data_IF_840826382781
#
_entry.id   IF_840826382781
#
_cell.length_a   1.000
_cell.length_b   1.000
_cell.length_c   1.000
_cell.angle_alpha   90.00
_cell.angle_beta   90.00
_cell.angle_gamma   90.00
#
_symmetry.space_group_name_H-M   'P 1'
#
loop_
_entity.id
_entity.type
_entity.pdbx_description
1 polymer ?
#
# COMPACT_ATOMS: atom_id res chain seq x y z
N UNK A 1 5.33 9.46 -13.64
CA UNK A 1 3.77 9.99 -14.00
C UNK A 1 2.92 9.87 -13.12
N UNK A 2 1.78 10.38 -12.97
CA UNK A 2 0.90 10.43 -12.07
C UNK A 2 0.14 9.30 -12.70
N UNK A 3 -0.39 8.61 -13.64
CA UNK A 3 -0.68 7.40 -14.23
C UNK A 3 -0.13 6.19 -14.07
N UNK A 4 1.18 6.33 -13.50
CA UNK A 4 1.71 4.87 -13.08
C UNK A 4 1.43 5.14 -11.87
N UNK A 5 1.16 6.03 -10.84
CA UNK A 5 1.11 6.14 -9.56
C UNK A 5 -0.53 5.62 -9.17
N UNK A 6 -1.26 5.94 -10.10
CA UNK A 6 -2.36 5.35 -10.02
C UNK A 6 -2.65 3.71 -10.18
N UNK A 7 -1.64 3.56 -11.23
CA UNK A 7 -1.66 1.90 -11.26
C UNK A 7 -1.06 1.10 -10.62
N UNK A 8 -0.18 1.78 -10.34
CA UNK A 8 0.79 0.87 -8.25
C UNK A 8 -0.69 0.94 -7.36
N UNK A 9 -1.24 1.97 -7.06
CA UNK A 9 -1.85 2.32 -6.28
C UNK A 9 -3.28 1.09 -6.03
N UNK A 10 -3.98 0.98 -7.45
CA UNK A 10 -4.66 0.14 -7.77
C UNK A 10 -4.34 -1.71 -7.52
N UNK A 11 -3.27 -1.70 -8.36
CA UNK A 11 -2.54 -3.33 -8.23
C UNK A 11 -2.47 -3.11 -6.42
N UNK A 12 -2.25 -2.12 -5.85
CA UNK A 12 -2.11 -2.73 -4.23
C UNK A 12 -3.63 -2.87 -3.55
N UNK A 13 -4.40 -2.10 -4.06
CA UNK A 13 -5.64 -2.24 -3.74
C UNK A 13 -5.93 -3.69 -3.87
N UNK A 14 -6.33 -4.17 -4.91
CA UNK A 14 -6.45 -5.64 -5.56
C UNK A 14 -5.96 -6.82 -4.70
N UNK A 15 -4.47 -6.73 -4.81
CA UNK A 15 -4.05 -7.34 -3.66
C UNK A 15 -4.71 -7.46 -2.06
N UNK A 16 -4.99 -6.45 -1.74
CA UNK A 16 -5.39 -6.45 -0.45
C UNK A 16 -6.77 -6.77 -0.47
N UNK A 17 -7.90 -7.03 -1.44
CA UNK A 17 -8.51 -7.48 -1.37
C UNK A 17 -8.33 -8.70 -2.09
N UNK A 18 -7.45 -9.38 -2.17
CA UNK A 18 -6.77 -10.89 -2.59
C UNK A 18 -6.54 -11.82 -1.46
N UNK A 19 -6.32 -10.76 -0.25
CA UNK A 19 -5.71 -10.84 1.01
C UNK A 19 -4.14 -11.13 0.94
N UNK A 20 -3.72 -10.86 -0.17
CA UNK A 20 -2.54 -10.61 -0.46
C UNK A 20 -1.50 -9.26 0.25
N UNK A 21 -1.44 -9.46 1.70
CA UNK A 21 -0.76 -8.12 2.12
C UNK A 21 0.79 -7.74 1.99
N UNK A 22 1.24 -8.97 1.83
CA UNK A 22 2.50 -8.58 1.34
C UNK A 22 2.85 -7.85 0.58
N UNK A 23 2.22 -8.16 -0.94
CA UNK A 23 2.30 -7.75 -2.03
C UNK A 23 1.97 -6.13 -2.01
N UNK A 24 0.69 -6.14 -1.61
CA UNK A 24 0.08 -5.13 -1.19
C UNK A 24 1.04 -4.17 -0.82
N UNK A 25 1.43 -4.42 0.32
CA UNK A 25 1.88 -3.58 1.17
C UNK A 25 3.48 -2.98 0.04
N UNK A 26 3.96 -3.62 -0.56
CA UNK A 26 5.10 -3.25 -1.19
C UNK A 26 4.74 -2.20 -2.69
N UNK A 27 3.20 -2.74 -3.05
CA UNK A 27 2.55 -1.35 -4.03
C UNK A 27 2.11 0.03 -3.22
N UNK A 28 2.04 -0.37 -2.08
CA UNK A 28 1.72 0.72 -1.34
C UNK A 28 3.11 2.05 -1.38
N UNK A 29 3.90 1.25 -0.68
CA UNK A 29 5.42 1.55 -0.35
C UNK A 29 6.26 2.23 -1.80
N UNK A 30 5.63 1.33 -2.71
CA UNK A 30 6.39 2.15 -4.11
C UNK A 30 5.33 2.83 -4.25
N UNK A 31 4.41 3.30 -4.14
CA UNK A 31 3.82 5.07 -4.68
C UNK A 31 4.13 5.96 -3.50
N UNK A 32 4.54 5.42 -2.57
CA UNK A 32 5.08 6.31 -1.53
C UNK A 32 6.36 7.18 -1.58
N UNK A 33 6.87 5.73 -2.26
CA UNK A 33 8.98 5.84 -2.43
C UNK A 33 8.72 6.72 -3.60
N UNK A 34 8.16 6.36 -4.69
CA UNK A 34 8.36 6.94 -5.87
C UNK A 34 7.72 8.33 -6.27
N UNK A 35 6.42 8.37 -5.68
CA UNK A 35 5.46 9.42 -6.30
C UNK A 35 5.17 10.19 -4.80
N UNK A 36 5.66 10.69 -3.91
CA UNK A 36 5.69 10.84 -2.62
C UNK A 36 4.58 12.23 -2.48
N UNK A 37 4.44 12.94 -3.69
CA UNK A 37 4.04 14.19 -3.60
C UNK A 37 2.54 14.04 -4.18
N UNK A 38 2.26 12.45 -4.65
CA UNK A 38 0.87 12.52 -5.17
C UNK A 38 -0.19 12.12 -4.59
N UNK A 39 -1.25 12.51 -5.22
CA UNK A 39 -2.92 12.21 -3.89
C UNK A 39 -2.82 10.36 -3.71
N UNK A 40 -2.38 9.82 -4.94
CA UNK A 40 -2.06 8.86 -4.70
C UNK A 40 -1.23 8.06 -3.64
N UNK A 41 -0.28 8.57 -3.14
CA UNK A 41 0.93 8.54 -2.57
C UNK A 41 -0.20 8.09 -0.67
N UNK A 42 -0.35 9.55 -0.61
CA UNK A 42 -1.80 9.81 0.72
C UNK A 42 -2.40 9.03 0.92
N UNK A 43 -2.92 8.15 -0.07
CA UNK A 43 -3.99 6.97 -0.12
C UNK A 43 -3.10 5.83 0.26
N UNK A 44 -2.07 5.81 -0.47
CA UNK A 44 -0.97 5.13 0.13
C UNK A 44 -0.67 4.90 1.28
N UNK A 45 -0.20 5.87 1.83
CA UNK A 45 0.20 5.80 3.21
C UNK A 45 -1.20 5.82 4.40
N UNK A 46 -2.23 6.42 4.22
CA UNK A 46 -3.48 5.87 4.86
C UNK A 46 -3.49 4.28 4.71
N UNK A 47 -3.31 3.38 3.63
CA UNK A 47 -3.94 2.24 3.57
C UNK A 47 -2.61 1.75 4.43
N UNK A 48 -1.06 1.90 4.59
CA UNK A 48 -0.19 1.23 5.28
C UNK A 48 -0.37 1.20 6.74
N UNK A 49 -0.79 2.93 7.45
CA UNK A 49 -1.39 2.72 8.60
C UNK A 49 -2.57 2.10 9.14
N UNK A 50 -3.72 2.17 7.82
CA UNK A 50 -4.45 0.88 8.93
C UNK A 50 -3.81 -0.40 9.07
N UNK A 51 -3.57 -0.77 7.73
CA UNK A 51 -3.08 -2.18 7.96
C UNK A 51 -1.69 -2.84 9.22
N UNK A 52 -1.14 -1.24 9.53
CA UNK A 52 -0.45 -1.75 10.73
C UNK A 52 -1.34 -1.47 12.21
N UNK A 53 -2.11 -0.82 11.90
CA UNK A 53 -3.32 -0.01 13.28
C UNK A 53 -4.21 -1.08 13.58
N UNK A 54 -4.35 -2.19 12.11
CA UNK A 54 -5.12 -3.12 12.68
C UNK A 54 -3.84 -4.25 13.50
N UNK A 55 -2.60 -4.23 13.25
CA UNK A 55 -1.86 -5.51 13.57
C UNK A 55 -1.59 -6.51 12.75
N UNK A 56 -2.32 -6.13 11.43
CA UNK A 56 -2.50 -7.19 10.51
C UNK A 56 -0.53 -7.10 10.03
N UNK A 57 -0.21 -7.94 10.03
CA UNK A 57 1.76 -8.32 9.68
C UNK A 57 1.72 -8.07 8.79
N UNK A 58 2.29 -7.47 8.57
CA UNK A 58 2.82 -7.19 7.59
C UNK A 58 3.75 -8.17 7.55
N UNK A 59 4.33 -8.08 8.18
CA UNK A 59 5.22 -9.08 8.38
C UNK A 59 5.14 -9.47 9.30
N UNK A 60 4.48 -9.94 9.93
CA UNK A 60 4.33 -10.87 10.55
C UNK A 60 4.38 -10.46 11.45
N UNK A 61 3.82 -10.70 12.61
CA UNK A 61 3.89 -10.43 13.41
C UNK A 61 3.65 -11.01 14.10
N UNK A 62 3.45 -11.52 14.77
CA UNK A 62 3.67 -12.40 15.29
C UNK A 62 2.78 -12.43 16.61
N UNK A 63 2.34 -11.78 17.21
CA UNK A 63 1.91 -12.13 18.41
C UNK A 63 1.54 -11.96 19.16
#
# INVERSE_FOLDING_TARGET
SQKLAASTLKIGQIYTKQGDREKAQMMFERVTDQYPDSTEAEVARKALEAAAAKGEPVAAEPS
#
